data_IF_859687606458
#
_entry.id   IF_859687606458
#
_cell.length_a   1.000
_cell.length_b   1.000
_cell.length_c   1.000
_cell.angle_alpha   90.00
_cell.angle_beta   90.00
_cell.angle_gamma   90.00
#
_symmetry.space_group_name_H-M   'P 1'
#
loop_
_entity.id
_entity.type
_entity.pdbx_description
1 polymer ?
#
# COMPACT_ATOMS: atom_id res chain seq x y z
N UNK A 1 -9.76 -7.42 -8.49
CA UNK A 1 -9.74 -9.01 -7.70
C UNK A 1 -10.38 -9.01 -6.19
N UNK A 2 -11.12 -10.01 -5.90
CA UNK A 2 -11.62 -9.62 -4.62
C UNK A 2 -10.40 -10.32 -3.57
N UNK A 3 -10.70 -9.30 -2.59
CA UNK A 3 -9.97 -9.76 -0.75
C UNK A 3 -11.00 -9.78 0.03
N UNK A 4 -10.87 -11.30 0.56
CA UNK A 4 -11.01 -11.32 1.84
C UNK A 4 -9.99 -10.55 3.53
N UNK A 5 -11.14 -10.01 3.74
CA UNK A 5 -10.12 -9.31 5.12
C UNK A 5 -10.93 -9.75 6.44
N UNK A 6 -9.87 -10.56 6.63
CA UNK A 6 -10.28 -11.06 8.64
C UNK A 6 -10.15 -10.26 9.28
N UNK A 7 -10.45 -9.91 10.40
CA UNK A 7 -10.38 -9.05 11.48
C UNK A 7 -10.23 -10.22 12.22
N UNK A 8 -9.04 -10.29 12.88
CA UNK A 8 -8.77 -11.22 14.20
C UNK A 8 -8.65 -10.79 14.95
N UNK A 9 -9.40 -11.71 16.03
CA UNK A 9 -9.78 -11.28 17.52
C UNK A 9 -8.73 -11.32 18.51
N UNK A 10 -7.68 -11.89 18.31
CA UNK A 10 -6.48 -11.73 19.44
C UNK A 10 -6.03 -11.00 19.42
N UNK A 11 -5.85 -10.00 18.10
CA UNK A 11 -5.33 -8.40 18.30
C UNK A 11 -5.81 -7.70 18.62
N UNK A 12 -7.47 -7.86 19.76
CA UNK A 12 -8.09 -7.09 20.15
C UNK A 12 -7.88 -7.69 21.60
N UNK A 13 -7.28 -8.87 22.24
CA UNK A 13 -7.34 -9.21 23.53
C UNK A 13 -6.63 -8.55 24.35
N UNK A 14 -7.16 -7.92 25.29
CA UNK A 14 -6.49 -7.55 26.35
C UNK A 14 -5.05 -8.14 26.85
N UNK A 15 -4.38 -7.31 26.92
CA UNK A 15 -2.84 -7.78 27.41
C UNK A 15 -2.54 -7.74 28.90
N UNK A 16 -3.40 -7.51 29.86
CA UNK A 16 -3.35 -7.16 31.22
C UNK A 16 -2.15 -6.20 31.89
N UNK A 17 -1.92 -5.73 30.42
CA UNK A 17 -1.22 -4.26 30.98
C UNK A 17 -2.20 -2.92 30.86
N UNK A 18 -2.35 -3.00 29.71
CA UNK A 18 -2.94 -1.76 28.64
C UNK A 18 -4.05 -1.60 29.40
N UNK A 19 -3.99 0.50 29.54
CA UNK A 19 -4.63 1.20 30.19
C UNK A 19 -5.80 1.90 29.24
N UNK A 20 -6.76 2.27 29.51
CA UNK A 20 -8.10 2.76 28.77
C UNK A 20 -7.65 3.87 28.03
N UNK A 21 -6.52 4.44 28.44
CA UNK A 21 -6.22 5.96 27.56
C UNK A 21 -5.09 4.73 26.13
N UNK A 22 -4.49 3.81 26.58
CA UNK A 22 -3.59 3.22 25.31
C UNK A 22 -4.95 2.28 23.99
N UNK A 23 -5.75 1.63 24.84
CA UNK A 23 -7.09 0.99 23.99
C UNK A 23 -7.41 2.24 23.46
N UNK A 24 -8.09 3.25 23.77
CA UNK A 24 -9.03 4.79 22.75
C UNK A 24 -7.62 5.18 21.82
N UNK A 25 -6.61 5.13 22.35
CA UNK A 25 -5.55 5.63 21.04
C UNK A 25 -5.38 4.34 19.92
N UNK A 26 -5.50 3.75 20.49
CA UNK A 26 -5.44 2.43 19.09
C UNK A 26 -6.42 2.14 18.57
N UNK A 27 -7.73 2.12 19.05
CA UNK A 27 -9.29 2.41 18.54
C UNK A 27 -9.02 3.50 17.39
N UNK A 28 -8.41 4.83 17.72
CA UNK A 28 -8.62 5.98 16.97
C UNK A 28 -7.37 5.63 15.50
N UNK A 29 -6.52 5.10 15.82
CA UNK A 29 -5.72 4.59 14.78
C UNK A 29 -6.60 3.17 13.96
N UNK A 30 -6.99 2.11 14.58
CA UNK A 30 -7.46 1.18 13.80
C UNK A 30 -8.85 1.69 12.72
N UNK A 31 -9.91 3.08 13.22
CA UNK A 31 -10.59 3.52 12.91
C UNK A 31 -9.67 4.25 11.63
N UNK A 32 -9.15 5.05 11.76
CA UNK A 32 -8.24 5.40 10.80
C UNK A 32 -8.02 4.75 9.68
N UNK A 33 -7.40 3.81 9.83
CA UNK A 33 -7.00 2.62 8.97
C UNK A 33 -8.07 2.20 8.86
N UNK A 34 -9.47 1.75 8.91
CA UNK A 34 -10.25 1.30 8.23
C UNK A 34 -11.32 2.01 7.68
N UNK A 35 -11.33 3.77 7.80
CA UNK A 35 -11.81 4.85 6.75
C UNK A 35 -10.94 4.46 5.58
N UNK A 36 -9.87 4.35 5.97
CA UNK A 36 -9.22 4.43 4.33
C UNK A 36 -9.45 3.46 3.38
N UNK A 37 -9.56 2.46 4.07
CA UNK A 37 -9.40 1.07 3.49
C UNK A 37 -11.46 1.10 3.18
N UNK A 38 -12.09 1.78 3.63
CA UNK A 38 -13.66 1.87 3.05
C UNK A 38 -13.57 3.16 1.99
N UNK A 39 -12.60 3.84 1.93
CA UNK A 39 -12.96 5.31 1.21
C UNK A 39 -12.44 4.56 -0.26
N UNK A 40 -11.81 3.58 -0.62
CA UNK A 40 -11.65 2.97 -1.88
C UNK A 40 -12.91 2.55 -2.86
N UNK A 41 -13.76 2.34 -1.71
CA UNK A 41 -15.44 1.43 -2.07
C UNK A 41 -15.55 0.65 -2.95
N UNK A 42 -14.28 -0.63 -2.91
CA UNK A 42 -14.23 -1.77 -3.49
C UNK A 42 -15.06 -1.98 -3.22
N UNK A 43 -16.04 -2.73 -4.20
CA UNK A 43 -17.48 -3.73 -4.38
C UNK A 43 -16.85 -5.53 -3.63
N UNK A 44 -15.65 -5.49 -4.39
CA UNK A 44 -15.06 -6.60 -4.02
C UNK A 44 -14.23 -7.00 -2.53
N UNK A 45 -14.50 -6.04 -1.56
CA UNK A 45 -13.79 -6.56 -0.41
C UNK A 45 -14.89 -7.06 0.17
N UNK A 46 -14.63 -7.90 1.13
CA UNK A 46 -15.69 -9.03 1.87
C UNK A 46 -14.52 -8.74 3.04
N UNK A 47 -15.51 -7.82 4.27
CA UNK A 47 -14.93 -8.16 5.94
C UNK A 47 -15.19 -9.62 6.29
N UNK A 48 -14.76 -10.23 7.20
CA UNK A 48 -15.02 -11.39 7.96
C UNK A 48 -14.38 -11.12 9.22
N UNK A 49 -15.43 -11.12 9.88
CA UNK A 49 -14.67 -12.20 11.67
C UNK A 49 -15.00 -13.11 12.17
N UNK A 50 -14.03 -13.52 13.52
CA UNK A 50 -14.80 -15.04 13.80
C UNK A 50 -15.48 -14.85 14.97
N UNK A 51 -16.38 -15.92 15.14
CA UNK A 51 -17.46 -16.23 16.20
C UNK A 51 -17.24 -15.45 17.50
N UNK A 52 -16.31 -16.19 17.86
CA UNK A 52 -15.34 -15.61 19.27
C UNK A 52 -14.66 -14.81 19.88
N UNK A 53 -15.32 -13.53 18.49
CA UNK A 53 -15.30 -11.77 18.50
C UNK A 53 -15.95 -11.15 19.31
N UNK A 54 -16.77 -11.43 19.72
CA UNK A 54 -17.81 -10.78 20.28
C UNK A 54 -17.72 -11.03 22.09
N UNK A 55 -16.81 -11.92 22.19
CA UNK A 55 -16.69 -12.38 23.18
C UNK A 55 -15.38 -12.07 23.62
N UNK A 56 -14.53 -11.49 22.66
CA UNK A 56 -13.08 -11.11 23.35
C UNK A 56 -13.02 -10.38 24.21
N UNK A 57 -12.34 -10.80 25.30
CA UNK A 57 -11.79 -9.70 26.16
C UNK A 57 -11.05 -8.23 26.08
N UNK A 58 -11.48 -6.91 25.71
CA UNK A 58 -10.11 -5.91 25.28
C UNK A 58 -9.89 -5.28 26.10
N UNK A 59 -10.76 -5.08 27.56
CA UNK A 59 -10.16 -4.02 28.72
C UNK A 59 -10.20 -5.37 29.85
N UNK A 60 -9.77 -5.43 31.07
CA UNK A 60 -9.58 -5.84 32.60
C UNK A 60 -11.38 -6.38 32.50
N UNK A 61 -12.22 -5.55 32.60
CA UNK A 61 -13.47 -6.34 32.86
C UNK A 61 -14.40 -5.44 31.67
N UNK A 62 -14.07 -5.84 30.43
CA UNK A 62 -14.89 -5.58 29.19
C UNK A 62 -14.79 -6.15 27.75
N UNK A 63 -15.46 -7.23 27.23
CA UNK A 63 -15.60 -7.79 26.16
C UNK A 63 -16.10 -6.76 25.16
N UNK A 64 -16.14 -7.72 24.02
CA UNK A 64 -16.09 -6.59 22.58
C UNK A 64 -17.65 -6.45 22.56
N UNK A 65 -18.58 -7.43 22.63
CA UNK A 65 -20.06 -7.37 22.81
C UNK A 65 -20.64 -6.20 23.47
N UNK A 66 -19.83 -5.88 24.74
CA UNK A 66 -19.99 -4.80 25.40
C UNK A 66 -19.74 -3.41 24.85
N UNK A 67 -19.07 -2.80 24.20
CA UNK A 67 -18.58 -1.90 22.91
C UNK A 67 -19.67 -2.41 21.86
N UNK A 68 -20.81 -2.32 21.88
CA UNK A 68 -22.00 -2.22 20.76
C UNK A 68 -22.89 -2.54 21.52
N UNK A 69 -22.91 -1.38 23.47
CA UNK A 69 -24.13 -0.93 23.94
C UNK A 69 -23.63 0.75 23.99
N UNK A 70 -24.69 0.90 23.19
CA UNK A 70 -24.15 2.21 22.99
C UNK A 70 -23.44 3.13 24.42
N UNK A 71 -24.74 3.15 25.76
CA UNK A 71 -23.83 4.20 26.60
C UNK A 71 -22.41 3.60 27.26
N UNK A 72 -22.40 2.53 27.24
CA UNK A 72 -21.11 1.93 27.86
C UNK A 72 -19.92 2.19 26.84
N UNK A 73 -20.34 1.81 25.39
CA UNK A 73 -19.40 2.35 24.45
C UNK A 73 -19.10 3.77 24.47
N UNK A 74 -19.93 4.97 24.62
CA UNK A 74 -19.65 5.89 24.33
C UNK A 74 -18.78 6.49 25.40
N UNK A 75 -18.90 6.33 26.33
CA UNK A 75 -18.30 6.55 27.74
C UNK A 75 -16.72 5.65 27.70
N UNK A 76 -16.47 4.45 27.10
CA UNK A 76 -15.16 3.72 26.72
C UNK A 76 -14.54 4.27 25.78
N UNK A 77 -15.02 4.44 24.41
CA UNK A 77 -13.84 4.68 23.20
C UNK A 77 -14.44 5.81 22.64
N UNK A 78 -15.39 6.17 23.13
CA UNK A 78 -15.92 7.58 22.37
C UNK A 78 -17.29 7.54 21.16
N UNK A 79 -17.91 8.23 20.83
CA UNK A 79 -19.37 8.28 19.56
C UNK A 79 -18.81 7.75 18.10
N UNK A 80 -17.74 8.59 17.74
CA UNK A 80 -17.02 8.77 16.45
C UNK A 80 -16.35 6.80 16.72
N UNK A 81 -15.75 6.20 17.03
CA UNK A 81 -15.36 4.98 17.33
C UNK A 81 -16.06 4.17 17.46
N UNK A 82 -17.40 4.55 18.18
CA UNK A 82 -18.26 3.73 18.39
C UNK A 82 -19.29 3.38 16.75
N UNK A 83 -19.37 4.78 16.28
CA UNK A 83 -20.15 4.32 15.15
C UNK A 83 -19.73 3.56 13.95
N UNK A 84 -17.66 4.03 13.79
CA UNK A 84 -17.28 3.33 13.03
C UNK A 84 -17.28 1.51 12.94
N UNK A 85 -16.83 1.32 14.97
CA UNK A 85 -17.15 -0.38 15.04
C UNK A 85 -18.22 -0.47 14.28
N UNK A 86 -19.68 -0.08 14.91
CA UNK A 86 -21.39 -0.36 14.27
C UNK A 86 -20.87 -0.40 12.60
N UNK A 87 -20.40 0.27 12.19
CA UNK A 87 -20.11 0.28 10.59
C UNK A 87 -19.41 -0.74 10.31
N UNK A 88 -18.10 -1.51 10.65
CA UNK A 88 -17.59 -2.37 10.38
C UNK A 88 -18.42 -3.52 10.78
N UNK A 89 -19.01 -3.89 12.19
CA UNK A 89 -19.69 -4.80 12.22
C UNK A 89 -20.68 -5.38 11.26
N UNK A 90 -21.56 -4.19 11.32
CA UNK A 90 -22.48 -4.28 10.15
C UNK A 90 -22.43 -4.85 8.54
N UNK A 91 -20.84 -4.64 8.20
CA UNK A 91 -20.75 -4.97 7.24
C UNK A 91 -19.80 -6.45 6.85
N UNK A 92 -19.77 -6.74 7.84
CA UNK A 92 -18.70 -7.99 8.28
C UNK A 92 -19.56 -9.18 8.43
N UNK A 93 -19.25 -10.37 7.98
CA UNK A 93 -19.84 -11.49 7.96
C UNK A 93 -19.02 -12.39 8.93
N UNK A 94 -19.99 -12.85 9.62
CA UNK A 94 -19.43 -14.21 10.85
C UNK A 94 -19.10 -15.33 9.63
N UNK A 95 -17.57 -15.90 10.48
CA UNK A 95 -17.00 -16.96 9.40
C UNK A 95 -16.78 -17.70 10.48
N UNK A 96 -17.20 -19.39 10.59
CA UNK A 96 -16.26 -20.45 11.70
C UNK A 96 -14.74 -20.76 11.84
N UNK A 97 -13.92 -19.95 11.15
CA UNK A 97 -12.52 -19.98 10.63
C UNK A 97 -11.77 -19.90 11.91
N UNK A 98 -10.75 -20.99 12.56
CA UNK A 98 -9.75 -20.50 13.70
C UNK A 98 -8.80 -19.24 13.26
N UNK A 99 -8.12 -18.82 14.10
CA UNK A 99 -6.83 -18.22 13.77
C UNK A 99 -5.30 -19.00 13.33
N UNK A 100 -5.47 -20.24 13.26
CA UNK A 100 -5.09 -21.35 12.52
C UNK A 100 -5.79 -21.40 11.16
N UNK A 101 -7.06 -21.30 10.67
CA UNK A 101 -7.55 -21.49 9.75
C UNK A 101 -6.85 -20.10 9.00
N UNK A 102 -7.17 -19.18 9.67
CA UNK A 102 -6.67 -17.51 8.72
C UNK A 102 -4.85 -17.71 8.59
N UNK A 103 -4.23 -18.29 9.53
CA UNK A 103 -2.59 -18.23 8.78
C UNK A 103 -2.75 -19.20 7.73
N UNK A 104 -3.51 -20.53 7.67
CA UNK A 104 -3.28 -21.33 6.08
C UNK A 104 -3.95 -20.43 5.34
N UNK A 105 -5.23 -19.85 5.44
CA UNK A 105 -5.30 -18.75 4.45
C UNK A 105 -4.67 -17.98 3.51
N UNK A 106 -3.50 -17.42 3.97
CA UNK A 106 -2.42 -16.15 3.44
C UNK A 106 -1.96 -17.14 2.83
N UNK A 107 -1.89 -18.18 2.82
CA UNK A 107 -1.46 -19.05 1.60
C UNK A 107 -1.75 -19.70 0.45
N UNK A 108 -3.66 -19.39 0.86
CA UNK A 108 -4.55 -20.04 -0.55
C UNK A 108 -4.80 -18.28 -1.36
N UNK A 109 -4.02 -18.11 -2.04
CA UNK A 109 -3.72 -16.71 -2.85
C UNK A 109 -3.66 -17.28 -4.16
N UNK A 110 -4.69 -16.25 -5.36
CA UNK A 110 -4.56 -16.70 -6.46
C UNK A 110 -4.69 -15.10 -7.38
N UNK A 111 -4.76 -15.05 -8.70
CA UNK A 111 -4.94 -14.20 -9.49
C UNK A 111 -6.11 -12.91 -9.26
N UNK A 112 -7.43 -13.70 -8.64
CA UNK A 112 -8.74 -13.56 -8.63
C UNK A 112 -9.00 -12.98 -6.99
N UNK A 113 -8.35 -13.82 -5.98
CA UNK A 113 -8.46 -13.90 -4.75
C UNK A 113 -7.14 -13.99 -4.04
N UNK A 114 -7.13 -13.23 -3.07
CA UNK A 114 -6.55 -12.72 -2.01
C UNK A 114 -6.85 -12.89 -0.43
N UNK A 115 -6.13 -13.05 0.41
CA UNK A 115 -6.59 -13.07 2.16
C UNK A 115 -5.63 -11.98 2.68
N UNK A 116 -6.18 -11.56 3.68
CA UNK A 116 -5.29 -10.97 4.47
C UNK A 116 -6.11 -10.73 5.87
N UNK A 117 -5.05 -10.10 7.42
CA UNK A 117 -5.71 -9.73 8.66
C UNK A 117 -5.41 -8.98 9.02
N UNK A 118 -6.59 -8.41 9.15
CA UNK A 118 -6.59 -7.20 9.93
C UNK A 118 -6.14 -7.44 11.23
N UNK A 119 -5.22 -6.21 11.93
CA UNK A 119 -4.99 -7.08 13.03
C UNK A 119 -5.09 -5.07 13.98
N UNK A 120 -5.55 -5.27 15.42
CA UNK A 120 -5.92 -4.30 16.12
C UNK A 120 -4.53 -3.77 17.03
N UNK A 121 -3.80 -4.85 17.14
CA UNK A 121 -2.61 -4.64 17.79
C UNK A 121 -1.33 -5.58 17.56
N UNK A 122 -0.29 -5.53 17.09
CA UNK A 122 0.84 -6.21 16.39
C UNK A 122 0.71 -7.82 17.38
N UNK A 123 0.62 -8.60 16.57
CA UNK A 123 1.02 -10.02 16.75
C UNK A 123 2.01 -10.86 16.12
N UNK A 124 3.05 -11.29 17.33
CA UNK A 124 4.30 -11.45 17.16
C UNK A 124 4.62 -12.63 16.24
N UNK A 125 3.54 -14.05 15.87
CA UNK A 125 3.39 -14.69 14.89
C UNK A 125 3.09 -14.49 13.53
N UNK A 126 2.74 -13.17 13.43
CA UNK A 126 2.34 -12.91 12.29
C UNK A 126 3.08 -11.88 11.36
N UNK A 127 4.17 -11.45 12.29
CA UNK A 127 4.72 -9.88 11.77
C UNK A 127 5.40 -9.97 10.89
N UNK A 128 5.70 -11.14 9.93
CA UNK A 128 6.60 -11.19 8.53
C UNK A 128 6.01 -11.52 7.58
N UNK A 129 4.54 -11.62 7.89
CA UNK A 129 3.35 -11.66 6.44
C UNK A 129 2.92 -10.29 5.86
N UNK A 130 3.08 -10.01 4.57
CA UNK A 130 2.94 -8.36 3.85
C UNK A 130 0.88 -8.65 3.47
N UNK A 131 0.58 -10.00 4.19
CA UNK A 131 -0.82 -10.00 4.35
C UNK A 131 -1.27 -9.20 5.74
N UNK A 132 -0.39 -9.13 6.72
CA UNK A 132 -1.18 -8.11 7.72
C UNK A 132 -1.33 -6.92 7.59
N UNK A 133 -2.69 -6.29 8.02
CA UNK A 133 -2.66 -4.91 7.99
C UNK A 133 -3.19 -4.53 9.46
N UNK A 134 -1.67 -3.94 9.79
CA UNK A 134 -2.14 -2.76 11.29
C UNK A 134 -2.02 -1.35 11.08
N UNK A 135 -1.84 -0.96 9.79
CA UNK A 135 -1.45 0.70 9.48
C UNK A 135 -2.21 1.11 8.06
N UNK A 136 -2.69 2.34 7.56
CA UNK A 136 -2.99 2.62 6.72
C UNK A 136 -1.77 2.35 5.28
N UNK A 137 0.06 2.39 6.21
CA UNK A 137 1.13 1.60 5.26
C UNK A 137 0.66 0.01 4.90
N UNK A 138 -0.01 -0.39 5.80
CA UNK A 138 0.13 -1.95 5.82
C UNK A 138 -0.82 -2.54 4.73
N UNK A 139 -1.93 -1.28 4.63
CA UNK A 139 -2.59 -1.90 3.29
C UNK A 139 -2.45 -0.95 1.75
N UNK A 140 -1.38 -0.25 1.72
CA UNK A 140 -0.83 0.13 0.63
C UNK A 140 -0.02 -1.65 0.58
N UNK A 141 1.14 -1.22 1.28
CA UNK A 141 2.04 -2.65 1.08
C UNK A 141 1.27 -4.10 0.37
N UNK A 142 0.10 -4.28 1.01
CA UNK A 142 -0.84 -5.73 0.98
C UNK A 142 -1.67 -5.12 -0.45
N UNK A 143 -1.89 -4.60 -0.73
CA UNK A 143 -2.39 -4.23 -2.26
C UNK A 143 -1.30 -3.81 -3.48
N UNK A 144 -0.03 -3.39 -2.88
CA UNK A 144 1.25 -3.60 -4.39
C UNK A 144 1.89 -4.62 -4.09
N UNK A 145 2.00 -5.83 -3.04
CA UNK A 145 2.31 -6.80 -3.21
C UNK A 145 1.61 -7.81 -4.00
N UNK A 146 0.08 -7.68 -3.98
CA UNK A 146 -0.75 -8.15 -5.32
C UNK A 146 -0.30 -7.43 -6.52
N UNK A 147 -0.06 -6.59 -6.26
CA UNK A 147 -0.42 -6.40 -7.62
C UNK A 147 0.91 -6.24 -8.49
N UNK A 148 2.26 -6.58 -7.89
CA UNK A 148 3.05 -6.98 -8.24
C UNK A 148 3.15 -8.52 -8.38
N UNK A 149 2.21 -9.04 -7.79
CA UNK A 149 1.91 -10.61 -8.17
C UNK A 149 1.58 -11.05 -9.40
N UNK A 150 0.32 -10.43 -9.55
CA UNK A 150 -0.58 -10.47 -10.22
C UNK A 150 -1.00 -9.21 -10.96
N UNK A 151 0.16 -8.59 -11.77
CA UNK A 151 -0.04 -7.66 -12.27
C UNK A 151 -1.23 -7.49 -13.93
N UNK A 152 -2.03 -8.80 -14.14
CA UNK A 152 -2.86 -8.93 -15.26
C UNK A 152 -2.29 -8.43 -16.45
N UNK A 153 -2.58 -7.10 -16.76
CA UNK A 153 -1.79 -6.61 -18.02
C UNK A 153 -1.72 -4.94 -17.28
N UNK A 154 -0.81 -3.82 -18.39
CA UNK A 154 -0.63 -2.97 -18.29
C UNK A 154 -2.10 -1.91 -17.91
N UNK A 155 -3.18 -1.85 -18.63
CA UNK A 155 -4.24 -1.06 -18.07
C UNK A 155 -4.48 -1.52 -16.82
N UNK A 156 -4.88 -2.64 -16.30
CA UNK A 156 -4.79 -3.24 -14.66
C UNK A 156 -4.20 -2.53 -14.01
N UNK A 157 -2.94 -2.80 -14.17
CA UNK A 157 -2.21 -2.35 -12.84
C UNK A 157 -1.98 -1.12 -12.95
N UNK A 158 -1.94 0.14 -13.79
CA UNK A 158 -2.13 1.37 -13.91
C UNK A 158 -3.32 1.48 -13.12
N UNK A 159 -4.37 1.41 -13.19
CA UNK A 159 -5.91 1.80 -13.16
C UNK A 159 -5.66 1.61 -11.26
N UNK A 160 -4.81 0.06 -11.15
CA UNK A 160 -4.77 -0.10 -9.42
C UNK A 160 -3.59 1.07 -9.08
N UNK A 161 -2.52 1.18 -9.50
CA UNK A 161 -1.64 2.05 -9.38
C UNK A 161 -1.92 3.65 -9.13
N UNK A 162 -2.86 3.76 -9.71
CA UNK A 162 -3.75 5.11 -9.47
C UNK A 162 -4.21 5.19 -7.94
N UNK A 163 -4.51 4.29 -7.52
CA UNK A 163 -5.07 3.96 -5.75
C UNK A 163 -4.07 3.81 -4.83
N UNK A 164 -2.94 2.91 -5.25
CA UNK A 164 -2.06 2.64 -4.44
C UNK A 164 -0.50 3.55 -4.13
N UNK A 165 -0.60 4.40 -5.03
CA UNK A 165 0.56 4.98 -5.50
C UNK A 165 -0.51 6.57 -5.30
N UNK A 166 -0.73 7.10 -4.28
CA UNK A 166 -1.28 8.45 -4.73
C UNK A 166 0.04 10.07 -4.36
N UNK A 167 0.99 9.56 -4.17
CA UNK A 167 2.24 10.48 -4.61
C UNK A 167 2.60 10.38 -6.08
N UNK A 168 2.06 9.73 -6.82
CA UNK A 168 2.86 9.54 -8.72
C UNK A 168 1.85 9.98 -9.03
N UNK A 169 2.08 10.72 -10.07
CA UNK A 169 0.99 10.98 -11.39
C UNK A 169 1.83 9.94 -12.57
N UNK A 170 1.17 8.89 -12.99
CA UNK A 170 1.93 8.41 -13.83
C UNK A 170 0.78 8.31 -15.09
N UNK A 171 2.44 8.53 -16.46
CA UNK A 171 1.58 8.95 -17.72
C UNK A 171 0.80 8.42 -17.86
N UNK A 172 -0.11 8.56 -19.11
CA UNK A 172 -1.06 7.58 -19.64
C UNK A 172 -0.03 6.50 -20.55
N UNK A 173 0.51 7.17 -21.23
CA UNK A 173 1.57 6.00 -22.74
C UNK A 173 2.04 4.77 -21.76
N UNK A 174 1.89 5.09 -20.59
CA UNK A 174 2.54 3.79 -19.57
C UNK A 174 1.83 2.34 -19.45
N UNK A 175 0.97 2.73 -20.30
CA UNK A 175 -0.32 1.31 -21.23
C UNK A 175 0.56 0.51 -21.85
N UNK A 176 0.96 1.40 -22.50
CA UNK A 176 1.78 0.79 -24.24
C UNK A 176 3.35 0.68 -23.89
N UNK A 177 3.82 1.49 -22.85
CA UNK A 177 5.56 1.02 -22.83
C UNK A 177 5.62 -0.14 -22.00
N UNK A 178 4.82 -0.20 -20.99
CA UNK A 178 4.40 -1.21 -19.76
C UNK A 178 4.28 -2.77 -20.41
N UNK A 179 3.31 -2.39 -21.54
CA UNK A 179 2.96 -3.94 -21.87
C UNK A 179 3.95 -5.31 -21.97
N UNK A 180 5.29 -4.70 -22.77
CA UNK A 180 6.35 -5.35 -22.72
C UNK A 180 7.20 -6.10 -21.32
N UNK A 181 7.13 -4.88 -20.52
CA UNK A 181 8.16 -5.14 -19.08
C UNK A 181 7.37 -5.62 -17.94
N UNK A 182 5.60 -5.86 -17.89
CA UNK A 182 5.08 -5.77 -16.65
C UNK A 182 5.08 -7.14 -16.07
N UNK A 183 5.26 -8.01 -17.01
CA UNK A 183 5.55 -9.20 -16.91
C UNK A 183 6.63 -9.95 -16.53
N UNK A 184 7.79 -9.00 -16.81
CA UNK A 184 9.20 -9.44 -16.83
C UNK A 184 9.86 -9.37 -15.25
N UNK A 185 9.36 -7.68 -14.82
CA UNK A 185 9.67 -7.24 -13.96
C UNK A 185 8.19 -6.87 -12.86
N UNK A 186 7.49 -7.07 -12.47
CA UNK A 186 6.27 -6.70 -11.73
C UNK A 186 6.27 -6.39 -10.36
N UNK A 187 7.43 -7.21 -9.63
CA UNK A 187 7.64 -6.87 -8.25
C UNK A 187 8.60 -5.98 -7.85
N UNK A 188 9.65 -6.03 -9.07
CA UNK A 188 10.60 -4.51 -9.03
C UNK A 188 10.07 -2.89 -9.48
N UNK A 189 8.80 -3.30 -10.15
CA UNK A 189 8.17 -1.84 -10.89
C UNK A 189 7.74 -1.60 -9.75
N UNK A 190 6.69 -2.45 -9.00
CA UNK A 190 6.04 -1.89 -7.82
C UNK A 190 6.78 -1.68 -6.60
N UNK A 191 8.14 -2.49 -6.19
CA UNK A 191 8.62 -2.03 -5.32
C UNK A 191 9.37 -0.67 -5.14
N UNK A 192 9.93 -0.68 -6.53
CA UNK A 192 10.27 0.79 -7.10
C UNK A 192 9.68 2.19 -7.57
N UNK A 193 8.20 1.84 -7.79
CA UNK A 193 7.28 2.83 -7.94
C UNK A 193 6.32 3.29 -6.18
N UNK A 194 6.73 1.89 -5.25
CA UNK A 194 6.48 2.32 -3.82
C UNK A 194 7.34 3.40 -3.50
N UNK A 195 9.20 3.08 -3.42
CA UNK A 195 10.07 4.20 -2.87
C UNK A 195 9.87 5.33 -3.14
N UNK A 196 9.55 5.56 -4.74
CA UNK A 196 9.26 6.68 -5.22
C UNK A 196 7.59 7.50 -4.03
N UNK A 197 6.93 6.86 -4.43
CA UNK A 197 5.49 7.47 -3.58
C UNK A 197 5.92 8.14 -2.49
N UNK A 198 6.92 6.62 -1.63
CA UNK A 198 6.74 6.88 0.03
C UNK A 198 7.93 8.09 0.35
N UNK A 199 8.89 7.95 0.02
CA UNK A 199 10.19 8.24 0.18
C UNK A 199 10.94 9.76 -0.63
N UNK A 200 10.68 9.49 -2.09
CA UNK A 200 11.98 10.18 -2.50
C UNK A 200 11.90 11.54 -2.35
N UNK A 201 10.66 11.96 -2.48
CA UNK A 201 10.30 13.59 -2.42
C UNK A 201 10.79 14.37 -1.16
N UNK A 202 10.46 13.49 -0.10
CA UNK A 202 10.70 14.10 1.17
C UNK A 202 12.14 13.79 1.55
N UNK A 203 13.23 13.14 1.28
CA UNK A 203 14.26 12.24 1.62
C UNK A 203 15.68 13.37 0.57
N UNK A 204 14.86 13.12 -0.62
CA UNK A 204 15.81 14.09 -1.69
C UNK A 204 15.73 15.57 -1.24
N UNK A 205 14.52 16.41 -0.82
CA UNK A 205 14.22 17.43 -0.28
C UNK A 205 15.10 17.86 0.63
N UNK A 206 14.81 17.11 1.84
CA UNK A 206 15.11 16.90 2.76
C UNK A 206 17.00 16.64 3.19
N UNK A 207 17.94 16.03 2.26
CA UNK A 207 18.93 15.87 1.62
C UNK A 207 19.88 17.12 1.31
N UNK A 208 19.33 18.38 0.97
CA UNK A 208 20.53 19.49 0.42
C UNK A 208 21.40 19.13 -0.40
N UNK A 209 21.31 17.72 -1.68
CA UNK A 209 21.88 17.46 -2.37
C UNK A 209 21.31 17.57 -3.25
N UNK A 210 22.46 17.72 -4.33
CA UNK A 210 21.62 18.02 -5.92
C UNK A 210 21.37 16.44 -6.65
N UNK A 211 20.13 16.09 -7.94
CA UNK A 211 19.85 15.27 -7.75
C UNK A 211 20.68 14.09 -8.63
N UNK A 212 21.84 14.53 -9.10
CA UNK A 212 23.03 13.46 -9.82
C UNK A 212 23.80 13.00 -8.04
N UNK A 213 23.89 13.52 -7.06
CA UNK A 213 24.80 12.99 -6.52
C UNK A 213 23.63 11.93 -5.53
N UNK A 214 22.20 12.56 -5.59
CA UNK A 214 21.43 11.94 -4.67
C UNK A 214 20.86 10.74 -4.98
N UNK A 215 20.19 10.31 -6.61
CA UNK A 215 20.04 8.75 -6.80
C UNK A 215 20.75 7.97 -6.58
N UNK A 216 22.41 7.82 -6.78
CA UNK A 216 23.01 6.22 -6.38
C UNK A 216 22.85 6.10 -5.12
N UNK A 217 22.38 7.04 -3.87
CA UNK A 217 22.38 7.17 -2.58
C UNK A 217 21.21 6.64 -1.94
N UNK A 218 19.74 6.94 -2.65
CA UNK A 218 18.37 6.51 -2.73
C UNK A 218 18.61 4.96 -3.63
N UNK A 219 19.01 4.79 -4.59
CA UNK A 219 19.44 3.47 -5.02
C UNK A 219 20.18 2.17 -4.00
N UNK A 220 20.75 2.61 -3.27
CA UNK A 220 21.48 2.26 -2.22
C UNK A 220 20.53 1.34 -0.94
N UNK A 221 20.06 2.76 -0.73
CA UNK A 221 19.09 2.59 0.43
C UNK A 221 17.57 1.91 0.16
N UNK A 222 17.15 2.27 -0.77
CA UNK A 222 15.97 1.24 -1.41
C UNK A 222 16.19 0.25 -2.02
N UNK A 223 17.70 -0.75 -2.02
CA UNK A 223 17.96 -1.96 -2.47
C UNK A 223 17.53 -2.03 -4.06
N UNK A 224 18.23 -1.10 -4.32
CA UNK A 224 17.74 -0.94 -6.50
C UNK A 224 18.99 -0.79 -7.16
N UNK A 225 18.90 -1.65 -8.19
CA UNK A 225 20.02 -1.62 -9.04
C UNK A 225 20.76 -0.79 -9.08
N UNK A 226 20.14 0.16 -9.52
CA UNK A 226 20.79 1.56 -9.69
C UNK A 226 20.04 2.71 -10.18
N UNK A 227 20.40 4.08 -9.75
CA UNK A 227 19.80 5.25 -10.57
C UNK A 227 20.57 6.31 -10.62
N UNK A 228 20.02 6.98 -11.95
CA UNK A 228 21.02 8.04 -12.58
C UNK A 228 20.24 9.23 -13.30
N UNK A 229 20.81 10.36 -14.22
CA UNK A 229 20.34 10.79 -15.06
C UNK A 229 20.75 10.24 -16.69
N UNK A 230 19.97 10.80 -17.48
CA UNK A 230 20.64 10.48 -18.80
C UNK A 230 21.99 11.41 -19.35
N UNK A 231 21.27 12.92 -18.62
CA UNK A 231 22.53 13.80 -19.34
C UNK A 231 22.49 14.74 -20.14
N UNK A 232 21.62 14.27 -21.21
CA UNK A 232 20.46 14.72 -22.75
C UNK A 232 19.31 15.37 -22.55
N UNK A 233 19.31 16.62 -23.12
CA UNK A 233 18.08 17.20 -23.35
C UNK A 233 17.54 17.01 -23.98
N UNK A 234 17.25 15.74 -24.55
CA UNK A 234 16.47 15.31 -25.64
C UNK A 234 15.02 15.14 -25.46
N UNK A 235 13.81 15.84 -26.62
CA UNK A 235 12.17 15.80 -26.30
C UNK A 235 11.76 14.64 -25.62
N UNK A 236 12.73 13.43 -26.03
CA UNK A 236 11.75 12.14 -25.76
C UNK A 236 11.68 12.11 -24.18
N UNK A 237 12.26 12.74 -23.70
CA UNK A 237 12.48 13.24 -22.28
C UNK A 237 10.68 13.73 -21.61
N UNK A 238 10.29 14.51 -22.36
CA UNK A 238 9.05 15.63 -22.12
C UNK A 238 7.74 15.01 -22.16
N UNK A 239 7.09 15.13 -20.98
CA UNK A 239 5.64 14.50 -20.97
C UNK A 239 4.75 15.64 -20.58
N UNK A 240 3.57 15.25 -21.10
CA UNK A 240 2.35 16.03 -20.61
C UNK A 240 1.29 15.41 -19.89
N UNK A 241 1.41 16.14 -18.38
CA UNK A 241 0.59 15.31 -17.50
C UNK A 241 -0.43 16.23 -17.11
N UNK A 242 -1.72 15.38 -17.42
CA UNK A 242 -2.76 16.26 -16.65
C UNK A 242 -2.96 16.42 -14.85
N UNK A 243 -3.24 17.57 -14.60
CA UNK A 243 -3.40 18.02 -13.14
C UNK A 243 -4.04 18.67 -13.03
N UNK A 244 -5.64 17.84 -12.41
CA UNK A 244 -6.75 19.07 -12.56
C UNK A 244 -6.91 18.94 -14.19
N UNK A 245 -7.35 20.85 -14.09
CA UNK A 245 -7.68 21.55 -14.89
C UNK A 245 -5.92 21.82 -16.24
N UNK A 246 -5.38 21.76 -15.58
CA UNK A 246 -4.17 21.85 -15.94
C UNK A 246 -3.12 20.92 -16.21
N UNK A 247 -2.50 21.10 -17.87
CA UNK A 247 -1.33 20.55 -18.42
C UNK A 247 -0.01 20.82 -17.60
N UNK A 248 1.03 19.94 -17.53
CA UNK A 248 2.10 20.06 -16.49
C UNK A 248 2.92 19.24 -17.64
N UNK A 249 3.87 20.06 -18.33
CA UNK A 249 5.01 19.67 -18.89
C UNK A 249 5.97 18.98 -18.17
N UNK A 250 6.33 18.16 -18.06
CA UNK A 250 7.42 17.22 -17.12
C UNK A 250 8.33 17.13 -17.96
N UNK A 251 9.97 17.24 -17.11
CA UNK A 251 11.07 16.41 -17.91
C UNK A 251 11.17 15.58 -17.35
N UNK A 252 11.62 14.25 -17.67
CA UNK A 252 11.86 13.06 -16.88
C UNK A 252 12.50 12.41 -17.32
N UNK A 253 14.36 13.31 -17.43
CA UNK A 253 15.53 12.36 -17.13
C UNK A 253 15.73 11.48 -16.18
N UNK A 254 15.67 11.47 -14.47
CA UNK A 254 16.20 10.74 -13.74
C UNK A 254 15.35 9.56 -13.78
N UNK A 255 16.24 8.27 -13.71
CA UNK A 255 15.52 7.10 -13.74
C UNK A 255 15.92 5.87 -13.14
N UNK A 256 15.01 4.92 -12.32
CA UNK A 256 15.45 3.89 -12.03
C UNK A 256 15.57 3.03 -12.51
N UNK A 257 16.81 1.95 -12.53
CA UNK A 257 17.16 1.01 -13.23
C UNK A 257 16.90 -0.32 -12.83
N UNK A 258 16.11 -1.15 -13.68
CA UNK A 258 16.18 -2.56 -13.46
C UNK A 258 16.65 -3.85 -14.57
N UNK A 259 17.92 -4.51 -14.04
CA UNK A 259 18.12 -5.29 -15.00
C UNK A 259 17.60 -6.79 -15.09
N UNK A 260 17.88 -6.94 -16.17
CA UNK A 260 17.53 -8.90 -16.18
C UNK A 260 18.57 -9.29 -15.89
N UNK A 261 18.09 -10.66 -15.15
CA UNK A 261 18.69 -11.92 -14.90
C UNK A 261 20.67 -11.88 -15.20
N UNK A 262 20.79 -12.61 -15.22
CA UNK A 262 22.30 -13.17 -15.29
C UNK A 262 22.86 -13.46 -16.72
N UNK A 263 21.63 -13.27 -17.69
CA UNK A 263 22.27 -13.95 -19.22
C UNK A 263 22.79 -12.59 -20.37
N UNK A 264 23.19 -11.89 -19.35
CA UNK A 264 23.82 -10.74 -20.64
C UNK A 264 23.71 -10.13 -21.63
N UNK A 265 22.06 -9.91 -21.72
CA UNK A 265 21.56 -9.28 -22.57
C UNK A 265 21.41 -8.01 -22.80
N UNK A 266 22.28 -7.03 -23.10
CA UNK A 266 22.30 -5.32 -22.66
C UNK A 266 21.08 -4.80 -23.49
N UNK A 267 20.00 -5.48 -23.83
CA UNK A 267 19.20 -4.54 -24.95
C UNK A 267 18.10 -4.84 -23.98
N UNK A 268 18.12 -5.32 -23.10
CA UNK A 268 16.77 -5.75 -22.12
C UNK A 268 16.60 -5.00 -21.21
N UNK A 269 17.30 -3.80 -20.58
CA UNK A 269 17.27 -2.52 -19.39
C UNK A 269 16.05 -2.09 -19.20
N UNK A 270 15.31 -2.42 -18.63
CA UNK A 270 14.27 -1.90 -17.72
C UNK A 270 14.28 -0.30 -17.19
N UNK A 271 13.64 0.89 -17.53
CA UNK A 271 13.95 1.66 -16.69
C UNK A 271 12.21 2.32 -16.27
N UNK A 272 12.30 2.96 -15.45
CA UNK A 272 11.09 4.04 -14.79
C UNK A 272 11.87 5.51 -14.75
N UNK A 273 11.78 6.33 -15.66
CA UNK A 273 11.60 7.61 -15.79
C UNK A 273 10.53 8.47 -15.50
N UNK A 274 11.32 9.60 -14.10
CA UNK A 274 10.73 10.50 -13.60
C UNK A 274 11.00 12.28 -13.86
N UNK A 275 10.44 13.25 -13.15
CA UNK A 275 10.83 13.67 -12.98
C UNK A 275 11.41 14.26 -11.36
N UNK A 276 12.21 15.37 -11.57
CA UNK A 276 12.75 15.59 -10.22
C UNK A 276 11.67 16.42 -9.72
N UNK A 277 11.61 16.02 -8.06
CA UNK A 277 10.52 16.91 -7.34
C UNK A 277 10.67 18.18 -7.21
N UNK A 278 10.06 18.64 -7.16
CA UNK A 278 9.73 19.83 -6.16
C UNK A 278 9.17 20.68 -5.10
N UNK A 279 9.66 21.46 -4.10
CA UNK A 279 8.81 21.93 -3.18
C UNK A 279 7.31 22.64 -3.48
N UNK A 280 6.38 21.81 -2.65
CA UNK A 280 4.67 22.55 -2.92
C UNK A 280 4.49 21.57 -4.32
N UNK A 281 4.82 21.24 -4.94
CA UNK A 281 4.27 19.87 -6.08
C UNK A 281 4.02 18.32 -5.04
N UNK A 282 2.66 18.23 -5.75
CA UNK A 282 1.60 17.47 -4.82
C UNK A 282 1.79 16.16 -5.59
N UNK A 283 3.06 15.89 -6.62
CA UNK A 283 3.01 14.48 -6.97
C UNK A 283 4.34 14.88 -7.50
N UNK A 284 5.21 13.25 -7.69
CA UNK A 284 6.37 12.68 -8.28
C UNK A 284 5.70 12.50 -9.94
N UNK A 285 6.16 13.27 -11.08
CA UNK A 285 5.21 12.95 -11.72
C UNK A 285 6.47 11.65 -12.96
N UNK A 286 5.96 10.35 -13.28
CA UNK A 286 6.44 9.26 -14.00
C UNK A 286 6.01 9.29 -15.73
N UNK A 287 6.92 9.32 -16.37
CA UNK A 287 6.50 9.73 -17.80
C UNK A 287 6.76 8.84 -18.46
N UNK A 288 7.36 7.75 -18.18
CA UNK A 288 8.11 6.18 -19.22
C UNK A 288 8.29 5.11 -17.64
N UNK A 289 7.69 3.87 -17.96
CA UNK A 289 7.91 2.82 -17.12
C UNK A 289 7.95 1.82 -18.76
N UNK A 290 9.24 0.98 -18.88
CA UNK A 290 9.33 0.42 -20.30
C UNK A 290 11.05 0.12 -20.81
N UNK A 291 11.43 -0.47 -21.94
CA UNK A 291 12.95 -0.47 -22.33
C UNK A 291 13.11 0.58 -22.52
N UNK A 292 14.77 0.73 -22.10
CA UNK A 292 15.69 1.99 -22.50
C UNK A 292 14.73 3.23 -23.74
N UNK A 293 14.88 3.62 -23.47
CA UNK A 293 14.29 5.21 -24.61
C UNK A 293 15.63 5.34 -25.25
#
# INVERSE_FOLDING_TARGET
MIAHLYICNRSFRWNGTDQLSDFQMKMAEFQRMMERINSYSEENLLFLFVDSFLKTQVLKDVVMSELLEYDKAVKLIGKEALVILLAIMKRCKSTNATVRDLKSYLSLEDENLCHAIIVFSPLKWLSDHMQVISTEQGWYDFRRHYLGKYPKNAVFFLAEAKKYYPGLNLHPNNVSTMHDVIHSHPMQIVTYLAALNDHFAADFLGSGKDLKAYLPLFALEHKMEDASLEGSKEDKFYFDFQDGDKTVKAYCEAHLKMYHDDRGNDNQHCRIYFKKPVAGESYIYVGYIGKHL
#
